data_IF_208386923973
#
_entry.id   IF_208386923973
#
_cell.length_a   1.000
_cell.length_b   1.000
_cell.length_c   1.000
_cell.angle_alpha   90.00
_cell.angle_beta   90.00
_cell.angle_gamma   90.00
#
_symmetry.space_group_name_H-M   'P 1'
#
loop_
_entity.id
_entity.type
_entity.pdbx_description
1 polymer ?
#
# COMPACT_ATOMS: atom_id res chain seq x y z
N UNK A 1 0.50 -8.43 9.30
CA UNK A 1 1.71 -7.86 10.09
C UNK A 1 2.48 -7.33 9.17
N UNK A 2 3.44 -6.04 9.13
CA UNK A 2 4.31 -5.61 8.39
C UNK A 2 5.64 -5.91 8.05
N UNK A 3 5.88 -6.95 6.70
CA UNK A 3 7.12 -6.92 6.50
C UNK A 3 7.24 -5.77 5.10
N UNK A 4 8.50 -5.30 5.42
CA UNK A 4 9.27 -4.49 4.30
C UNK A 4 9.33 -5.54 2.80
N UNK A 5 9.30 -4.70 1.42
CA UNK A 5 9.52 -5.03 0.69
C UNK A 5 10.98 -5.75 0.51
N UNK A 6 10.87 -6.87 -0.11
CA UNK A 6 12.33 -7.20 -0.39
C UNK A 6 12.64 -8.10 0.92
N UNK A 7 12.07 -8.19 1.94
CA UNK A 7 12.00 -9.34 3.33
C UNK A 7 11.11 -10.54 2.28
N UNK A 8 12.05 -11.65 2.55
CA UNK A 8 11.14 -12.92 2.77
C UNK A 8 9.71 -12.97 3.62
N UNK A 9 8.38 -13.17 2.72
CA UNK A 9 7.22 -13.17 3.38
C UNK A 9 6.80 -14.98 2.92
N UNK A 10 7.99 -15.75 4.51
CA UNK A 10 7.16 -16.30 4.90
C UNK A 10 6.99 -16.97 6.52
N UNK A 11 6.22 -17.85 7.26
CA UNK A 11 5.77 -17.75 8.40
C UNK A 11 7.19 -17.64 9.33
N UNK A 12 7.96 -18.19 9.24
CA UNK A 12 8.92 -18.02 10.58
C UNK A 12 9.36 -16.43 10.78
N UNK A 13 8.95 -15.19 9.50
CA UNK A 13 9.78 -13.93 9.44
C UNK A 13 8.32 -13.28 9.68
N UNK A 14 7.17 -14.26 9.62
CA UNK A 14 5.76 -13.49 10.40
C UNK A 14 5.70 -13.97 12.05
N UNK A 15 5.87 -14.95 12.56
CA UNK A 15 6.01 -15.14 13.46
C UNK A 15 6.79 -14.54 14.52
N UNK A 16 7.96 -14.69 14.17
CA UNK A 16 9.35 -13.55 14.42
C UNK A 16 8.92 -12.12 14.85
N UNK A 17 8.18 -11.57 13.74
CA UNK A 17 7.89 -10.09 14.10
C UNK A 17 6.59 -10.06 14.74
N UNK A 18 5.18 -10.87 14.82
CA UNK A 18 4.51 -11.36 16.03
C UNK A 18 4.95 -10.85 17.18
N UNK A 19 5.66 -11.91 17.41
CA UNK A 19 6.53 -11.98 18.98
C UNK A 19 7.10 -10.61 19.28
N UNK A 20 7.47 -10.21 18.39
CA UNK A 20 8.34 -8.64 18.83
C UNK A 20 6.84 -7.78 18.70
N UNK A 21 6.08 -7.70 17.93
CA UNK A 21 4.68 -6.77 18.23
C UNK A 21 4.24 -7.07 19.31
N UNK A 22 4.29 -8.55 20.50
CA UNK A 22 3.24 -8.48 21.26
C UNK A 22 3.98 -7.73 22.62
N UNK A 23 5.66 -8.38 22.37
CA UNK A 23 6.26 -7.81 23.77
C UNK A 23 6.45 -6.46 23.71
N UNK A 24 6.04 -5.97 22.55
CA UNK A 24 6.54 -4.44 22.91
C UNK A 24 4.81 -3.70 23.19
N UNK A 25 3.94 -4.31 23.09
CA UNK A 25 2.55 -4.18 22.95
C UNK A 25 2.24 -4.39 24.58
N UNK A 26 3.32 -5.35 25.41
CA UNK A 26 3.39 -6.04 26.54
C UNK A 26 4.10 -4.45 27.64
N UNK A 27 4.91 -4.44 26.97
CA UNK A 27 5.94 -3.17 27.23
C UNK A 27 4.99 -1.93 27.98
N UNK A 28 4.54 -1.64 26.13
CA UNK A 28 3.73 0.00 26.18
C UNK A 28 3.01 -0.44 27.32
N UNK A 29 2.00 -1.44 27.60
CA UNK A 29 0.79 -1.36 28.06
C UNK A 29 0.68 -1.72 29.38
N UNK A 30 1.66 -2.69 30.06
CA UNK A 30 1.73 -3.02 31.64
C UNK A 30 0.86 -4.70 31.34
N UNK A 31 0.15 -4.87 29.95
CA UNK A 31 -0.44 -6.14 30.23
C UNK A 31 0.56 -7.50 30.04
N UNK A 32 0.14 -8.61 30.10
CA UNK A 32 0.86 -9.32 30.66
C UNK A 32 0.43 -10.97 29.83
N UNK A 33 1.50 -11.93 29.13
CA UNK A 33 0.67 -13.30 28.44
C UNK A 33 -0.05 -12.49 27.57
N UNK A 34 0.41 -11.76 26.38
CA UNK A 34 -1.04 -12.07 25.80
C UNK A 34 -0.49 -12.91 24.47
N UNK A 35 0.32 -13.58 24.34
CA UNK A 35 0.56 -14.62 23.35
C UNK A 35 -0.61 -15.84 23.70
N UNK A 36 -0.42 -16.00 25.09
CA UNK A 36 -1.62 -16.86 25.72
C UNK A 36 -2.91 -17.00 25.38
N UNK A 37 -3.32 -15.64 25.46
CA UNK A 37 -4.49 -15.28 25.30
C UNK A 37 -4.97 -15.04 23.88
N UNK A 38 -4.19 -15.72 22.63
CA UNK A 38 -4.26 -15.79 21.11
C UNK A 38 -5.75 -17.12 21.03
N UNK A 39 -6.69 -16.66 20.90
CA UNK A 39 -7.64 -17.66 20.40
C UNK A 39 -7.66 -18.34 18.59
N UNK A 40 -7.36 -17.48 18.33
CA UNK A 40 -7.22 -16.75 16.61
C UNK A 40 -6.46 -16.11 15.80
N UNK A 41 -5.67 -16.34 15.37
CA UNK A 41 -4.33 -15.66 14.42
C UNK A 41 -4.46 -15.84 12.43
N UNK A 42 -4.48 -14.69 11.89
CA UNK A 42 -4.65 -14.97 10.50
C UNK A 42 -3.46 -13.14 9.94
N UNK A 43 -2.37 -13.88 9.56
CA UNK A 43 -1.53 -12.63 8.75
C UNK A 43 -2.19 -12.72 7.68
N UNK A 44 -1.76 -11.06 6.89
CA UNK A 44 -1.58 -10.71 5.83
C UNK A 44 -0.73 -10.03 5.97
N UNK A 45 0.44 -9.86 4.59
CA UNK A 45 1.37 -9.63 4.39
C UNK A 45 1.85 -9.58 2.81
N UNK A 46 3.01 -9.14 2.65
CA UNK A 46 3.53 -8.84 0.90
C UNK A 46 2.81 -9.90 0.09
N UNK A 47 3.17 -11.10 0.48
CA UNK A 47 2.64 -12.37 -0.41
C UNK A 47 0.76 -11.75 -1.27
N UNK A 48 0.31 -12.10 -0.13
CA UNK A 48 -1.25 -11.40 0.08
C UNK A 48 -1.76 -10.45 -0.82
N UNK A 49 -1.13 -9.43 -0.63
CA UNK A 49 -1.17 -8.26 -1.17
C UNK A 49 -0.62 -8.39 -3.06
N UNK A 50 -0.21 -9.22 -2.94
CA UNK A 50 0.78 -9.48 -4.56
C UNK A 50 -0.77 -10.40 -5.16
N UNK A 51 -1.15 -11.21 -4.74
CA UNK A 51 -2.23 -12.09 -4.71
C UNK A 51 -3.43 -11.53 -5.35
N UNK A 52 -3.71 -11.07 -4.27
CA UNK A 52 -5.31 -10.56 -4.07
C UNK A 52 -5.34 -9.48 -4.90
N UNK A 53 -4.15 -8.03 -5.12
CA UNK A 53 -4.95 -7.03 -5.20
C UNK A 53 -3.52 -6.82 -6.88
N UNK A 54 -2.74 -7.68 -7.36
CA UNK A 54 -1.32 -7.04 -8.02
C UNK A 54 -0.31 -6.46 -7.75
N UNK A 55 -0.11 -6.07 -6.14
CA UNK A 55 0.27 -4.63 -5.75
C UNK A 55 1.29 -4.78 -5.79
N UNK A 56 1.67 -3.75 -6.67
CA UNK A 56 3.49 -3.65 -7.14
C UNK A 56 4.66 -3.86 -5.82
N UNK A 57 5.33 -4.77 -5.62
CA UNK A 57 6.05 -5.35 -4.47
C UNK A 57 4.96 -5.74 -3.37
N UNK A 58 3.88 -5.92 -3.53
CA UNK A 58 3.26 -6.34 -1.82
C UNK A 58 2.70 -5.17 -1.48
N UNK A 59 2.84 -3.65 -2.13
CA UNK A 59 2.80 -2.81 -0.70
C UNK A 59 0.96 -2.50 -0.47
N UNK A 60 1.02 -1.91 0.57
CA UNK A 60 -0.49 -2.00 1.05
C UNK A 60 -0.74 -0.21 0.79
N UNK A 61 -0.02 0.48 0.91
CA UNK A 61 0.04 2.03 1.11
C UNK A 61 0.70 2.64 -0.50
N UNK A 62 0.76 2.26 -1.50
CA UNK A 62 1.11 3.22 -2.77
C UNK A 62 2.68 3.41 -2.72
N UNK A 63 2.63 4.62 -2.96
CA UNK A 63 4.41 5.00 -2.75
C UNK A 63 4.82 6.18 -1.97
N UNK A 64 6.24 5.48 -1.69
CA UNK A 64 7.07 6.12 0.03
C UNK A 64 6.79 7.65 -0.29
N UNK A 65 6.72 8.22 0.78
CA UNK A 65 6.77 10.17 1.18
C UNK A 65 8.34 10.05 0.95
N UNK A 66 8.73 10.02 -0.32
CA UNK A 66 10.14 10.57 -0.33
C UNK A 66 10.08 12.25 -1.41
N UNK A 67 11.11 12.95 -0.79
CA UNK A 67 11.28 14.02 -1.68
C UNK A 67 11.05 13.77 -3.36
N UNK A 68 11.70 12.91 -3.97
CA UNK A 68 11.26 12.45 -5.27
C UNK A 68 9.65 12.07 -5.95
N UNK A 69 9.52 11.83 -5.31
CA UNK A 69 7.77 10.81 -5.07
C UNK A 69 6.56 11.82 -4.87
N UNK A 70 6.94 13.12 -4.30
CA UNK A 70 6.08 13.86 -3.22
C UNK A 70 5.42 15.06 -4.95
N UNK A 71 4.47 15.70 -4.35
CA UNK A 71 3.83 16.91 -5.70
C UNK A 71 4.16 16.00 -7.38
N UNK A 72 4.63 17.11 -8.17
CA UNK A 72 4.92 16.81 -9.10
C UNK A 72 6.14 16.05 -9.70
N UNK A 73 6.52 15.10 -8.81
CA UNK A 73 7.23 14.40 -9.08
C UNK A 73 6.72 13.01 -8.95
N UNK A 74 5.73 12.95 -8.51
CA UNK A 74 4.50 11.94 -8.78
C UNK A 74 4.51 11.32 -10.16
N UNK A 75 4.34 9.78 -10.20
CA UNK A 75 4.18 9.42 -11.46
C UNK A 75 2.79 10.19 -12.09
N UNK A 76 2.47 10.50 -13.60
CA UNK A 76 1.62 11.30 -14.01
C UNK A 76 0.58 10.08 -14.07
N UNK A 77 -0.65 11.08 -14.23
CA UNK A 77 -1.58 10.12 -15.01
C UNK A 77 -1.95 10.27 -16.83
N UNK A 78 -1.33 10.57 -17.11
CA UNK A 78 -1.13 10.53 -18.51
C UNK A 78 -0.12 9.43 -19.21
N UNK A 79 -0.13 8.51 -19.95
CA UNK A 79 0.97 8.02 -20.16
C UNK A 79 1.99 8.38 -21.55
N UNK A 80 2.51 8.77 -21.44
CA UNK A 80 3.80 9.53 -22.43
C UNK A 80 3.94 8.84 -23.93
N UNK A 81 3.57 7.53 -23.85
CA UNK A 81 3.84 7.06 -25.35
C UNK A 81 2.91 6.42 -26.34
N UNK A 82 1.52 6.12 -25.27
CA UNK A 82 0.22 6.22 -25.64
C UNK A 82 -0.62 7.28 -25.11
N UNK A 83 -1.51 8.06 -26.41
CA UNK A 83 -1.95 8.53 -26.09
C UNK A 83 -3.47 8.69 -25.59
N UNK A 84 -4.04 7.71 -25.43
CA UNK A 84 -5.17 7.17 -25.13
C UNK A 84 -5.49 6.34 -24.15
N UNK A 85 -3.96 6.46 -23.15
CA UNK A 85 -3.67 5.41 -22.19
C UNK A 85 -3.64 6.24 -20.39
N UNK A 86 -4.39 6.27 -19.66
CA UNK A 86 -4.18 6.52 -18.06
C UNK A 86 -4.48 6.45 -17.21
N UNK A 87 -3.62 6.55 -16.33
CA UNK A 87 -3.51 5.91 -15.01
C UNK A 87 -4.28 6.51 -13.85
N UNK A 88 -4.61 5.61 -12.99
CA UNK A 88 -5.88 6.35 -11.88
C UNK A 88 -5.31 5.45 -10.02
N UNK A 89 -5.09 5.60 -9.04
CA UNK A 89 -5.52 5.34 -7.93
C UNK A 89 -4.11 5.60 -7.44
N UNK A 90 -3.86 4.54 -6.28
CA UNK A 90 -2.72 5.03 -5.18
C UNK A 90 -1.18 5.38 -5.61
N UNK A 91 -1.12 4.82 -6.62
CA UNK A 91 0.32 5.31 -7.53
C UNK A 91 0.46 6.31 -8.05
N UNK A 92 -0.36 7.38 -8.28
CA UNK A 92 -0.48 8.49 -9.14
C UNK A 92 -1.17 9.21 -8.41
N UNK A 93 -0.91 10.69 -9.01
CA UNK A 93 -1.44 11.86 -8.75
C UNK A 93 -2.95 11.92 -7.85
N UNK A 94 -3.29 11.83 -6.94
CA UNK A 94 -2.61 12.75 -5.85
C UNK A 94 -1.80 11.88 -4.47
N UNK A 95 -2.01 10.36 -5.08
CA UNK A 95 -1.40 9.73 -3.85
C UNK A 95 -1.85 8.64 -3.12
N UNK A 96 -1.22 8.03 -2.34
CA UNK A 96 -2.12 7.04 -1.55
C UNK A 96 -3.27 7.23 -0.52
N UNK A 97 -3.78 6.75 -0.09
CA UNK A 97 -4.94 6.20 0.68
C UNK A 97 -6.31 6.26 0.04
N UNK A 98 -7.24 6.00 0.73
CA UNK A 98 -8.87 5.82 0.56
C UNK A 98 -9.05 7.46 -0.32
N UNK A 99 -9.34 8.16 0.40
CA UNK A 99 -10.31 9.62 0.04
C UNK A 99 -8.78 10.44 -1.43
N UNK A 100 -7.78 9.87 -1.73
CA UNK A 100 -6.59 10.05 -2.23
C UNK A 100 -7.11 9.34 -3.98
N UNK A 101 -7.04 7.82 -3.50
CA UNK A 101 -7.31 7.21 -4.94
C UNK A 101 -9.06 7.46 -5.33
N UNK A 102 -9.81 7.73 -4.61
CA UNK A 102 -11.03 8.47 -5.01
C UNK A 102 -10.67 9.55 -5.97
N UNK A 103 -10.57 10.24 -5.58
CA UNK A 103 -9.83 11.69 -5.91
C UNK A 103 -9.42 11.19 -7.54
N UNK A 104 -8.22 10.79 -7.31
CA UNK A 104 -7.65 10.05 -8.65
C UNK A 104 -8.63 9.92 -9.31
N UNK A 105 -9.34 8.81 -9.40
CA UNK A 105 -10.40 8.79 -10.44
C UNK A 105 -11.16 9.59 -11.17
N UNK A 106 -11.67 10.51 -10.22
CA UNK A 106 -11.85 11.70 -10.88
C UNK A 106 -11.65 12.62 -11.45
N UNK A 107 -10.22 12.81 -11.06
CA UNK A 107 -9.44 13.83 -12.04
C UNK A 107 -9.25 12.99 -12.67
N UNK A 108 -9.10 11.63 -13.37
CA UNK A 108 -8.61 11.05 -14.67
C UNK A 108 -10.07 10.85 -15.79
N UNK A 109 -11.15 10.76 -15.02
CA UNK A 109 -12.15 11.00 -15.51
C UNK A 109 -12.14 12.63 -16.24
N UNK A 110 -12.20 13.21 -15.54
CA UNK A 110 -12.18 14.51 -16.15
C UNK A 110 -11.60 14.54 -17.54
N UNK A 111 -10.20 14.00 -17.04
CA UNK A 111 -9.01 14.38 -18.01
C UNK A 111 -9.03 13.49 -19.45
N UNK A 112 -9.67 12.36 -19.50
CA UNK A 112 -10.24 11.75 -20.36
C UNK A 112 -11.65 12.19 -21.25
N UNK A 113 -12.61 13.27 -20.22
CA UNK A 113 -13.68 13.91 -21.26
C UNK A 113 -12.92 15.02 -21.62
N UNK A 114 -11.93 15.55 -21.41
CA UNK A 114 -11.25 17.19 -21.82
C UNK A 114 -10.38 16.37 -23.05
N UNK A 115 -10.08 15.42 -23.29
CA UNK A 115 -9.29 15.38 -24.47
C UNK A 115 -9.76 14.31 -25.69
N UNK A 116 -11.36 14.21 -25.52
CA UNK A 116 -12.56 14.24 -26.54
C UNK A 116 -12.53 14.69 -27.63
N UNK A 117 -12.57 16.55 -27.28
CA UNK A 117 -13.26 17.66 -27.13
C UNK A 117 -11.80 17.93 -27.90
N UNK A 118 -10.53 17.40 -28.00
CA UNK A 118 -9.19 18.32 -29.30
C UNK A 118 -9.22 16.90 -30.28
#
# INVERSE_FOLDING_TARGET
MPLAIGIQDDETNREKYLAEMLSRIEKHTGMIGLASKIEYQRSYCVNDFLQDYNAYGGNAYGLANTLKQTAVLKPKIRNKKVTNLFYTGQLTVPGPGVPPSIISGKIVANEVTKSKTE
#
